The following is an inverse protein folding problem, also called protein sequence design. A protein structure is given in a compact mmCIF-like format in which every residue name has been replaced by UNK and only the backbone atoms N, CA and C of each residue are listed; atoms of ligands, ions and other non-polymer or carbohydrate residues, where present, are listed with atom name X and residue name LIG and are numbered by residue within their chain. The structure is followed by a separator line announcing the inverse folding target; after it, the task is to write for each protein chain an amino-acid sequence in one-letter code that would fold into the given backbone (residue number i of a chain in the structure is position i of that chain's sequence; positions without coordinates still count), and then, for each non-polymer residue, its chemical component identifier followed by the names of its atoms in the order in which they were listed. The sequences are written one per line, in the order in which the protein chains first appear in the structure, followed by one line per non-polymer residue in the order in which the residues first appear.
data_IF_511871933403
#
_entry.id   IF_511871933403
#
_cell.length_a   1.000
_cell.length_b   1.000
_cell.length_c   1.000
_cell.angle_alpha   90.00
_cell.angle_beta   90.00
_cell.angle_gamma   90.00
#
_symmetry.space_group_name_H-M   'P 1'
#
loop_
_entity.id
_entity.type
_entity.pdbx_description
1 polymer ?
#
# COMPACT_ATOMS: atom_id res chain seq x y z
N UNK A 1 -4.08 -19.87 -9.49
CA UNK A 1 -5.47 -19.82 -8.50
C UNK A 1 -5.02 -19.86 -7.19
N UNK A 2 -3.93 -20.66 -6.67
CA UNK A 2 -4.04 -20.85 -5.19
C UNK A 2 -3.47 -19.35 -4.13
N UNK A 3 -2.21 -19.33 -5.19
CA UNK A 3 -1.26 -18.41 -4.58
C UNK A 3 -1.72 -16.74 -4.66
N UNK A 4 -2.63 -16.58 -5.70
CA UNK A 4 -3.45 -15.64 -5.85
C UNK A 4 -4.49 -14.91 -4.63
N UNK A 5 -5.10 -15.95 -4.14
CA UNK A 5 -6.33 -16.78 -3.33
C UNK A 5 -5.28 -16.57 -1.57
N UNK A 6 -4.04 -16.70 -1.62
CA UNK A 6 -3.43 -16.55 -0.71
C UNK A 6 -2.69 -14.93 -0.76
N UNK A 7 -2.28 -14.48 -1.55
CA UNK A 7 -1.60 -12.74 -1.99
C UNK A 7 -2.81 -11.91 -1.41
N UNK A 8 -4.26 -12.54 -1.76
CA UNK A 8 -5.45 -11.90 -1.24
C UNK A 8 -6.04 -11.79 0.21
N UNK A 9 -5.79 -13.15 0.38
CA UNK A 9 -5.80 -13.62 1.96
C UNK A 9 -5.02 -12.72 2.88
N UNK A 10 -4.08 -12.59 2.54
CA UNK A 10 -2.58 -11.79 2.98
C UNK A 10 -3.04 -10.49 3.13
N UNK A 11 -3.38 -9.89 1.95
CA UNK A 11 -4.21 -8.61 1.68
C UNK A 11 -5.60 -8.23 2.73
N UNK A 12 -6.11 -9.39 2.62
CA UNK A 12 -7.08 -9.22 3.79
C UNK A 12 -6.75 -9.07 5.36
N UNK A 13 -6.25 -10.34 5.26
CA UNK A 13 -6.43 -10.86 6.52
C UNK A 13 -4.85 -10.03 7.41
N UNK A 14 -3.88 -9.36 6.75
CA UNK A 14 -2.63 -8.79 7.22
C UNK A 14 -3.56 -7.33 8.03
N UNK A 15 -4.11 -6.67 7.44
CA UNK A 15 -4.72 -5.29 7.69
C UNK A 15 -5.90 -5.48 8.79
N UNK A 16 -6.79 -6.78 8.71
CA UNK A 16 -7.79 -7.34 9.80
C UNK A 16 -7.27 -7.31 10.65
N UNK A 17 -6.39 -8.37 10.85
CA UNK A 17 -5.67 -9.02 12.28
C UNK A 17 -4.69 -7.48 12.99
N UNK A 18 -4.19 -6.87 12.31
CA UNK A 18 -3.88 -5.84 12.72
C UNK A 18 -4.65 -5.03 13.29
N UNK A 19 -5.71 -4.92 12.42
CA UNK A 19 -7.27 -4.15 13.00
C UNK A 19 -7.71 -4.71 14.25
N UNK A 20 -7.83 -6.04 14.17
CA UNK A 20 -8.57 -6.47 15.27
C UNK A 20 -7.52 -6.78 16.49
N UNK A 21 -6.43 -6.78 16.23
CA UNK A 21 -5.74 -7.21 17.20
C UNK A 21 -5.05 -6.00 18.09
N UNK A 22 -4.25 -4.94 17.52
CA UNK A 22 -4.49 -3.35 17.61
C UNK A 22 -5.50 -2.69 18.66
N UNK A 23 -6.67 -3.48 18.47
CA UNK A 23 -7.85 -2.68 19.10
C UNK A 23 -8.69 -3.47 20.27
N UNK A 24 -7.84 -4.63 20.54
CA UNK A 24 -8.41 -5.61 21.39
C UNK A 24 -9.77 -6.05 21.87
N UNK A 25 -10.49 -5.60 20.37
CA UNK A 25 -12.26 -6.20 20.16
C UNK A 25 -12.88 -5.17 20.98
N UNK A 26 -12.79 -4.10 21.45
CA UNK A 26 -13.30 -2.98 22.19
C UNK A 26 -14.49 -2.32 20.99
N UNK A 27 -15.35 -1.96 21.59
CA UNK A 27 -16.65 -2.09 20.54
C UNK A 27 -16.53 -0.78 19.61
N UNK A 28 -16.20 0.28 20.54
CA UNK A 28 -16.15 1.58 19.55
C UNK A 28 -14.88 1.40 18.18
N UNK A 29 -13.60 0.61 18.81
CA UNK A 29 -12.67 0.09 17.64
C UNK A 29 -13.33 -0.63 16.75
N UNK A 30 -13.95 -1.23 16.91
CA UNK A 30 -14.75 -2.50 15.89
C UNK A 30 -15.72 -1.78 15.00
N UNK A 31 -16.78 -1.16 15.79
CA UNK A 31 -17.05 -0.21 14.93
C UNK A 31 -16.35 0.81 13.82
N UNK A 32 -15.41 1.58 14.31
CA UNK A 32 -14.46 2.15 13.31
C UNK A 32 -13.92 1.59 12.34
N UNK A 33 -13.44 -0.08 12.55
CA UNK A 33 -12.90 -0.53 11.33
C UNK A 33 -13.50 -1.82 10.58
N UNK A 34 -14.93 -1.81 10.91
CA UNK A 34 -16.26 -3.01 10.37
C UNK A 34 -16.58 -2.33 9.08
N UNK A 35 -16.72 -0.78 9.27
CA UNK A 35 -16.70 -0.74 7.59
C UNK A 35 -15.71 -0.88 6.60
N UNK A 36 -14.59 -0.94 6.91
CA UNK A 36 -13.30 -0.90 6.29
C UNK A 36 -13.56 -2.91 5.64
N UNK A 37 -13.74 -3.56 6.92
CA UNK A 37 -13.63 -4.82 7.01
C UNK A 37 -14.58 -5.22 5.95
N UNK A 38 -15.62 -4.34 6.15
CA UNK A 38 -17.19 -5.04 5.68
C UNK A 38 -16.98 -4.97 3.98
N UNK A 39 -16.11 -3.54 3.85
CA UNK A 39 -16.22 -3.38 2.04
C UNK A 39 -14.98 -4.21 1.70
N UNK A 40 -13.85 -4.17 2.11
CA UNK A 40 -12.82 -5.58 1.76
C UNK A 40 -13.30 -6.91 1.97
N UNK A 41 -14.40 -7.11 2.35
CA UNK A 41 -15.04 -8.26 2.44
C UNK A 41 -15.98 -8.39 1.36
N UNK A 42 -16.66 -7.29 1.13
CA UNK A 42 -17.81 -7.15 0.18
C UNK A 42 -17.38 -6.96 -1.56
N UNK A 43 -15.77 -6.72 -1.58
CA UNK A 43 -14.75 -6.45 -2.66
C UNK A 43 -14.30 -8.35 -2.82
N UNK A 44 -14.20 -8.78 -1.79
CA UNK A 44 -13.86 -10.12 -2.06
C UNK A 44 -14.85 -11.03 -2.37
N UNK A 45 -16.54 -10.91 -2.02
CA UNK A 45 -17.45 -11.27 -2.13
C UNK A 45 -17.88 -10.46 -3.72
N UNK A 46 -17.47 -9.70 -3.95
CA UNK A 46 -17.83 -9.39 -5.42
C UNK A 46 -16.65 -10.01 -6.17
N UNK A 47 -15.45 -10.37 -6.02
CA UNK A 47 -14.51 -10.93 -6.86
C UNK A 47 -15.04 -12.53 -7.05
N UNK A 48 -16.01 -13.01 -6.07
CA UNK A 48 -16.24 -14.54 -5.85
C UNK A 48 -17.46 -14.49 -6.80
N UNK A 49 -17.85 -13.43 -6.72
CA UNK A 49 -19.96 -13.32 -7.09
C UNK A 49 -19.76 -13.01 -8.74
N UNK A 50 -18.55 -12.08 -9.36
CA UNK A 50 -18.47 -11.92 -10.53
C UNK A 50 -17.54 -12.95 -10.86
N UNK A 51 -17.47 -13.94 -12.36
CA UNK A 51 -16.12 -14.73 -12.28
C UNK A 51 -15.12 -13.55 -13.47
N UNK A 52 -14.04 -13.87 -13.40
CA UNK A 52 -12.88 -12.71 -14.06
C UNK A 52 -13.22 -12.97 -15.35
N UNK A 53 -14.07 -13.80 -16.59
CA UNK A 53 -13.92 -14.34 -17.51
C UNK A 53 -14.97 -12.98 -18.32
N UNK A 54 -15.89 -11.81 -17.67
CA UNK A 54 -16.45 -11.07 -18.15
C UNK A 54 -15.37 -9.47 -17.61
N UNK A 55 -14.99 -8.68 -18.90
CA UNK A 55 -14.58 -7.60 -18.90
C UNK A 55 -15.11 -6.47 -17.88
N UNK A 56 -16.49 -6.32 -17.92
CA UNK A 56 -17.33 -6.06 -17.14
C UNK A 56 -17.16 -5.96 -15.49
N UNK A 57 -16.91 -6.60 -15.19
CA UNK A 57 -16.91 -7.63 -13.60
C UNK A 57 -15.75 -6.98 -13.17
N UNK A 58 -14.60 -6.93 -13.63
CA UNK A 58 -13.57 -6.61 -13.59
C UNK A 58 -13.09 -5.18 -13.22
N UNK A 59 -14.06 -3.99 -13.76
CA UNK A 59 -13.88 -2.80 -13.93
C UNK A 59 -14.53 -2.41 -12.78
N UNK A 60 -15.92 -3.30 -12.57
CA UNK A 60 -16.93 -2.54 -11.22
C UNK A 60 -15.94 -3.46 -9.65
N UNK A 61 -15.43 -4.13 -9.83
CA UNK A 61 -14.44 -4.85 -8.58
C UNK A 61 -13.67 -3.10 -8.57
N UNK A 62 -12.97 -2.91 -9.64
CA UNK A 62 -11.65 -1.96 -8.97
C UNK A 62 -12.52 0.11 -8.82
N UNK A 63 -13.78 -0.46 -9.41
CA UNK A 63 -14.56 1.19 -8.92
C UNK A 63 -15.16 1.07 -7.28
N UNK A 64 -15.51 0.08 -7.11
CA UNK A 64 -16.02 -0.69 -5.64
C UNK A 64 -14.67 -0.54 -4.70
N UNK A 65 -13.53 -0.57 -5.19
CA UNK A 65 -12.69 -0.68 -4.47
C UNK A 65 -11.64 0.73 -4.28
N UNK A 66 -11.94 1.57 -5.48
CA UNK A 66 -11.60 3.12 -5.44
C UNK A 66 -12.37 3.55 -4.49
N UNK A 67 -14.01 3.32 -4.20
CA UNK A 67 -14.57 3.80 -3.49
C UNK A 67 -14.50 3.32 -2.11
N UNK A 68 -14.27 1.95 -1.68
CA UNK A 68 -13.97 1.55 -0.41
C UNK A 68 -12.98 2.67 0.33
N UNK A 69 -11.74 2.91 -0.83
CA UNK A 69 -10.20 3.42 -0.35
C UNK A 69 -11.01 4.68 0.01
N UNK A 70 -11.74 5.63 -0.85
CA UNK A 70 -11.78 6.88 -0.66
C UNK A 70 -13.01 6.89 0.87
N UNK A 71 -13.86 5.96 1.21
CA UNK A 71 -14.68 5.98 2.50
C UNK A 71 -13.40 5.94 3.36
N UNK A 72 -12.55 5.42 2.95
CA UNK A 72 -11.99 5.27 4.44
C UNK A 72 -10.36 5.67 4.60
N UNK A 73 -10.28 6.72 3.69
CA UNK A 73 -9.48 7.89 3.40
C UNK A 73 -10.08 9.39 4.76
N UNK A 74 -11.42 9.45 3.92
CA UNK A 74 -12.32 10.48 4.33
C UNK A 74 -12.46 10.43 5.46
N UNK A 75 -13.10 8.89 6.09
CA UNK A 75 -13.42 8.66 7.89
C UNK A 75 -12.28 9.11 8.40
N UNK A 76 -11.13 8.42 7.76
CA UNK A 76 -9.91 8.63 8.95
C UNK A 76 -9.35 10.36 8.90
N UNK A 77 -9.23 10.55 8.03
CA UNK A 77 -9.12 12.25 7.12
C UNK A 77 -9.77 12.99 8.62
N UNK A 78 -11.44 12.67 8.83
CA UNK A 78 -12.32 13.22 9.90
C UNK A 78 -11.93 12.84 11.05
N UNK A 79 -11.91 11.64 11.60
CA UNK A 79 -11.86 11.59 12.72
C UNK A 79 -10.12 11.98 13.54
N UNK A 80 -9.32 11.64 12.49
CA UNK A 80 -7.96 11.96 13.26
C UNK A 80 -7.35 13.23 13.46
N UNK A 81 -7.97 14.37 12.20
CA UNK A 81 -7.76 15.83 12.04
C UNK A 81 -8.27 16.01 13.32
N UNK A 82 -9.16 15.69 13.92
CA UNK A 82 -9.38 16.16 15.56
C UNK A 82 -8.70 15.88 16.64
N UNK A 83 -8.22 14.84 16.68
CA UNK A 83 -7.18 13.94 17.30
C UNK A 83 -6.01 14.31 17.69
N UNK A 84 -5.07 14.15 16.46
CA UNK A 84 -3.85 14.28 16.41
C UNK A 84 -2.53 15.37 15.72
N UNK A 85 -3.02 17.03 16.55
CA UNK A 85 -2.63 18.11 16.08
C UNK A 85 -0.77 17.86 16.01
N UNK A 86 -0.05 16.58 15.72
CA UNK A 86 1.19 16.70 16.02
C UNK A 86 1.97 15.82 14.18
N UNK A 87 0.72 15.11 13.50
CA UNK A 87 0.70 14.51 12.45
C UNK A 87 1.84 15.58 11.20
N UNK A 88 0.64 16.50 11.12
CA UNK A 88 1.24 17.80 9.99
C UNK A 88 2.69 18.26 10.80
N UNK A 89 3.15 17.85 11.64
CA UNK A 89 4.23 18.58 11.98
C UNK A 89 5.57 18.34 10.76
N UNK A 90 5.90 19.77 10.50
CA UNK A 90 7.43 19.64 9.60
C UNK A 90 6.91 18.64 8.27
N UNK A 91 6.61 19.22 7.43
CA UNK A 91 6.96 19.23 5.82
C UNK A 91 8.13 19.31 5.31
N UNK A 92 8.85 18.05 4.70
CA UNK A 92 10.12 18.17 4.58
C UNK A 92 10.43 17.65 2.82
N UNK A 93 9.62 18.85 1.96
CA UNK A 93 9.09 18.99 0.29
C UNK A 93 10.36 17.79 -0.37
N UNK A 94 11.51 19.06 0.20
CA UNK A 94 12.34 18.85 -1.03
C UNK A 94 12.93 17.33 -0.61
N UNK A 95 13.54 16.67 0.67
CA UNK A 95 13.18 15.49 1.33
C UNK A 95 12.56 14.32 0.38
N UNK A 96 11.36 14.67 0.87
CA UNK A 96 10.19 13.47 0.21
C UNK A 96 10.12 13.49 -1.15
N UNK A 97 10.51 14.50 -2.39
CA UNK A 97 10.78 14.54 -3.76
C UNK A 97 11.37 13.75 -4.17
N UNK A 98 12.72 14.26 -3.48
CA UNK A 98 13.94 13.37 -3.53
C UNK A 98 14.28 11.86 -3.31
N UNK A 99 13.72 11.27 -2.26
CA UNK A 99 13.67 10.19 -1.89
C UNK A 99 12.41 9.67 -2.43
N UNK A 100 11.25 9.78 -2.85
CA UNK A 100 10.19 9.62 -3.77
C UNK A 100 11.20 9.14 -5.24
N UNK A 101 11.71 10.16 -5.72
CA UNK A 101 12.20 9.99 -7.07
C UNK A 101 13.29 8.62 -6.72
N UNK A 102 13.93 8.32 -5.56
CA UNK A 102 15.02 7.14 -5.50
C UNK A 102 13.98 6.06 -5.37
N UNK A 103 12.96 5.81 -4.30
CA UNK A 103 11.81 4.69 -4.22
C UNK A 103 11.65 4.40 -5.94
N UNK A 104 11.23 5.58 -6.63
CA UNK A 104 10.71 5.11 -8.07
C UNK A 104 11.95 4.69 -8.82
N UNK A 105 13.61 4.95 -8.30
CA UNK A 105 15.01 4.31 -9.31
C UNK A 105 14.99 2.98 -8.78
N UNK A 106 14.30 2.41 -7.69
CA UNK A 106 14.64 1.26 -6.70
C UNK A 106 13.52 0.79 -7.48
N UNK A 107 12.18 1.05 -7.74
CA UNK A 107 11.52 -0.20 -8.10
C UNK A 107 11.70 -0.29 -10.23
N UNK A 108 12.51 0.36 -10.46
CA UNK A 108 12.93 0.28 -12.05
C UNK A 108 13.97 0.07 -12.17
N UNK A 109 15.10 -0.01 -11.53
CA UNK A 109 17.03 -0.23 -12.12
C UNK A 109 16.88 -1.31 -10.93
N UNK A 110 16.62 -1.41 -10.21
CA UNK A 110 16.71 -2.49 -9.37
C UNK A 110 16.76 -4.26 -10.30
N UNK A 111 15.82 -4.72 -10.29
CA UNK A 111 15.86 -5.62 -11.50
C UNK A 111 16.53 -5.46 -12.88
N UNK A 112 17.03 -4.40 -13.57
CA UNK A 112 18.25 -4.11 -14.20
C UNK A 112 19.34 -5.01 -13.80
N UNK A 113 19.55 -4.18 -12.38
CA UNK A 113 21.15 -4.43 -11.71
C UNK A 113 20.71 -5.70 -11.12
N UNK A 114 20.03 -6.38 -10.76
CA UNK A 114 20.00 -8.01 -10.61
C UNK A 114 20.04 -8.73 -11.46
N UNK A 115 19.63 -8.39 -12.57
CA UNK A 115 20.18 -9.07 -13.59
C UNK A 115 21.17 -8.77 -14.39
N UNK A 116 22.35 -8.18 -14.67
CA UNK A 116 23.34 -7.55 -14.66
C UNK A 116 24.29 -8.37 -13.99
N UNK A 117 24.08 -8.84 -12.41
CA UNK A 117 25.27 -9.17 -11.83
C UNK A 117 24.39 -11.09 -11.81
N UNK A 118 23.74 -11.81 -12.78
CA UNK A 118 23.75 -12.68 -12.84
C UNK A 118 22.32 -13.27 -11.56
N UNK A 119 21.82 -12.45 -11.14
CA UNK A 119 20.77 -12.57 -9.40
C UNK A 119 19.38 -12.91 -10.56
N UNK A 120 18.92 -11.94 -11.45
CA UNK A 120 17.39 -12.31 -12.04
C UNK A 120 18.08 -13.01 -13.46
N UNK A 121 17.24 -14.04 -14.21
CA UNK A 121 17.54 -14.67 -15.00
C UNK A 121 17.14 -13.67 -16.06
N UNK A 122 15.84 -12.99 -16.19
CA UNK A 122 15.23 -12.47 -17.29
C UNK A 122 16.16 -10.76 -17.36
N UNK A 123 16.30 -10.32 -17.86
CA UNK A 123 16.72 -8.58 -18.40
C UNK A 123 15.30 -7.53 -17.96
N UNK A 124 14.02 -8.56 -18.38
CA UNK A 124 12.84 -7.17 -17.64
C UNK A 124 12.11 -8.80 -17.03
N UNK A 125 11.36 -7.81 -15.63
CA UNK A 125 10.84 -9.01 -15.01
C UNK A 125 9.39 -9.92 -15.62
N UNK A 126 9.61 -10.79 -15.85
CA UNK A 126 8.39 -11.57 -17.13
C UNK A 126 7.60 -12.10 -15.43
N UNK A 127 6.00 -11.45 -15.82
CA UNK A 127 5.24 -12.30 -14.87
C UNK A 127 4.94 -13.37 -14.55
N UNK A 128 5.36 -14.10 -13.28
CA UNK A 128 5.58 -15.36 -13.13
C UNK A 128 4.18 -16.39 -13.48
N UNK A 129 3.68 -16.23 -14.78
CA UNK A 129 2.78 -17.53 -15.02
C UNK A 129 1.71 -17.04 -14.51
N UNK A 130 -0.01 -16.84 -15.30
CA UNK A 130 -1.26 -16.34 -15.09
C UNK A 130 -1.73 -15.19 -14.00
N UNK A 131 -0.11 -14.88 -13.64
CA UNK A 131 -0.52 -13.69 -12.24
C UNK A 131 -1.23 -12.49 -12.57
N UNK A 132 -1.07 -12.31 -13.95
CA UNK A 132 -1.44 -10.94 -14.50
C UNK A 132 -3.13 -11.56 -14.50
N UNK A 133 -4.13 -11.30 -13.95
CA UNK A 133 -5.52 -11.12 -13.98
C UNK A 133 -6.11 -9.53 -14.14
N UNK A 134 -4.76 -8.46 -14.61
CA UNK A 134 -4.91 -7.14 -14.73
C UNK A 134 -4.10 -6.73 -15.61
N UNK A 135 -4.06 -6.71 -17.03
CA UNK A 135 -3.51 -6.27 -17.98
C UNK A 135 -4.69 -4.69 -17.73
N UNK A 136 -4.41 -4.02 -16.78
CA UNK A 136 -5.20 -2.54 -17.07
C UNK A 136 -4.22 -1.74 -18.08
N UNK A 137 -4.00 -2.52 -19.19
CA UNK A 137 -3.71 -1.80 -20.62
C UNK A 137 -4.94 -0.85 -21.16
N UNK A 138 -4.85 0.25 -21.22
CA UNK A 138 -5.70 1.26 -21.82
C UNK A 138 -5.88 0.67 -23.19
N UNK A 139 -4.57 0.15 -24.04
CA UNK A 139 -4.91 0.14 -25.20
C UNK A 139 -5.86 -1.24 -25.90
N UNK A 140 -6.24 -1.81 -24.65
CA UNK A 140 -6.84 -3.67 -24.90
C UNK A 140 -8.15 -2.98 -24.42
N UNK A 141 -8.87 -1.71 -23.73
CA UNK A 141 -10.19 -1.93 -23.87
C UNK A 141 -11.03 -1.37 -24.71
N UNK A 142 -11.88 -1.95 -24.79
CA UNK A 142 -13.13 -2.03 -26.17
C UNK A 142 -14.54 -0.51 -25.35
N UNK A 143 -13.89 0.03 -24.66
CA UNK A 143 -14.96 1.31 -23.69
C UNK A 143 -14.81 2.34 -25.34
N UNK A 144 -15.50 3.00 -25.10
CA UNK A 144 -15.40 4.64 -25.80
C UNK A 144 -14.15 5.52 -25.30
N UNK A 145 -13.88 6.19 -25.59
CA UNK A 145 -13.15 7.14 -25.32
C UNK A 145 -13.04 7.96 -24.10
N UNK A 146 -14.13 8.61 -24.01
CA UNK A 146 -14.74 9.28 -22.80
C UNK A 146 -14.55 8.21 -21.21
N UNK A 147 -15.16 7.17 -20.87
CA UNK A 147 -15.16 5.88 -20.13
C UNK A 147 -13.87 5.48 -19.97
N UNK A 148 -13.13 5.46 -21.16
CA UNK A 148 -11.58 4.83 -20.77
C UNK A 148 -10.43 5.49 -19.97
N UNK A 149 -11.01 7.09 -20.41
CA UNK A 149 -10.20 8.76 -19.81
C UNK A 149 -10.56 7.87 -18.69
N UNK A 150 -11.91 8.05 -17.89
CA UNK A 150 -12.72 8.16 -17.12
C UNK A 150 -11.77 7.12 -15.69
N UNK A 151 -11.77 5.86 -16.64
CA UNK A 151 -10.84 4.52 -15.47
C UNK A 151 -9.55 4.81 -15.36
N UNK A 152 -9.17 5.32 -16.61
CA UNK A 152 -7.47 6.03 -16.26
C UNK A 152 -7.28 6.83 -15.70
N UNK A 153 -8.01 7.85 -15.47
CA UNK A 153 -8.00 8.92 -14.09
C UNK A 153 -8.30 8.78 -12.79
N UNK A 154 -9.39 7.82 -13.06
CA UNK A 154 -9.77 6.96 -11.60
C UNK A 154 -8.36 5.77 -11.07
N UNK A 155 -8.27 5.15 -12.08
CA UNK A 155 -6.55 4.60 -11.36
C UNK A 155 -4.97 4.96 -11.31
N UNK A 156 -5.23 6.32 -12.26
CA UNK A 156 -4.12 7.49 -11.37
C UNK A 156 -4.42 7.77 -9.90
N UNK A 157 -5.67 8.27 -9.91
CA UNK A 157 -5.70 9.16 -8.43
C UNK A 157 -5.75 7.85 -7.78
N UNK A 158 -6.05 6.72 -7.71
CA UNK A 158 -6.16 5.52 -6.67
C UNK A 158 -4.72 4.47 -6.47
N UNK A 159 -3.91 4.94 -7.34
CA UNK A 159 -2.36 4.52 -7.04
C UNK A 159 -1.55 5.87 -6.82
N UNK A 160 -1.91 6.60 -6.87
CA UNK A 160 -1.11 7.89 -6.68
C UNK A 160 -1.38 9.14 -5.66
N UNK A 161 -2.44 8.71 -4.98
CA UNK A 161 -3.28 9.68 -4.03
C UNK A 161 -3.75 8.46 -2.83
N UNK A 162 -4.76 7.95 -3.03
CA UNK A 162 -5.35 6.85 -1.66
C UNK A 162 -4.64 5.73 -1.46
N UNK A 163 -3.91 5.30 -2.33
CA UNK A 163 -3.23 3.59 -1.91
C UNK A 163 -1.89 4.78 -1.29
N UNK A 164 -1.06 5.52 -1.44
CA UNK A 164 0.06 6.38 -0.57
C UNK A 164 -0.86 6.21 0.53
N UNK A 165 -2.06 6.80 0.39
CA UNK A 165 -2.09 7.46 1.95
C UNK A 165 -2.76 6.20 3.08
N UNK A 166 -3.48 5.25 2.29
CA UNK A 166 -3.87 4.19 3.58
C UNK A 166 -2.61 3.21 3.58
N UNK A 167 -1.73 2.61 3.04
CA UNK A 167 -1.26 2.06 3.06
C UNK A 167 0.33 2.52 4.32
N UNK A 168 0.89 3.75 4.22
CA UNK A 168 1.35 4.78 4.94
C UNK A 168 0.88 4.82 6.24
N UNK A 169 -0.56 5.25 6.53
CA UNK A 169 -1.25 5.09 7.44
C UNK A 169 -1.31 3.52 8.36
N UNK A 170 -1.77 2.63 7.59
CA UNK A 170 -1.97 1.60 7.83
C UNK A 170 -0.55 0.79 8.70
N UNK A 171 0.27 0.90 7.55
CA UNK A 171 1.43 0.14 7.86
C UNK A 171 2.70 0.61 8.38
N UNK A 172 2.94 1.92 7.92
CA UNK A 172 3.68 3.11 8.84
C UNK A 172 3.58 3.66 10.18
N UNK A 173 2.09 4.04 10.46
CA UNK A 173 1.42 3.97 11.75
C UNK A 173 1.20 3.00 12.50
N UNK A 174 -0.02 2.37 12.04
CA UNK A 174 -0.20 1.26 12.97
C UNK A 174 0.56 0.03 13.20
N UNK A 175 1.06 -0.61 12.39
CA UNK A 175 1.31 -1.86 11.81
C UNK A 175 3.06 -1.68 13.02
N UNK A 176 3.57 -0.33 12.40
CA UNK A 176 4.71 -0.11 13.41
C UNK A 176 5.00 0.18 15.04
N UNK A 177 3.98 0.55 15.40
CA UNK A 177 3.53 0.96 16.78
C UNK A 177 3.16 -0.21 17.24
N UNK A 178 2.88 -1.14 16.59
CA UNK A 178 1.91 -2.73 16.93
C UNK A 178 3.04 -3.37 17.61
N UNK A 179 4.26 -3.66 15.82
CA UNK A 179 5.06 -4.28 16.29
C UNK A 179 6.51 -3.99 17.23
N UNK A 180 6.11 -2.46 17.37
CA UNK A 180 7.36 -1.67 18.90
C UNK A 180 6.78 -1.43 19.77
N UNK A 181 5.59 -2.09 20.10
CA UNK A 181 4.84 -2.84 21.23
C UNK A 181 5.65 -3.99 21.98
N UNK A 182 5.17 -4.73 20.71
CA UNK A 182 6.07 -5.86 21.09
C UNK A 182 7.20 -6.47 21.12
N UNK A 183 7.89 -5.90 20.23
CA UNK A 183 9.36 -6.76 19.71
C UNK A 183 10.70 -5.21 20.56
N UNK A 184 9.74 -4.28 21.13
CA UNK A 184 10.70 -3.03 22.02
C UNK A 184 10.12 -3.11 22.94
N UNK A 185 9.28 -3.71 23.55
CA UNK A 185 8.53 -3.14 25.41
C UNK A 185 8.23 -2.22 25.31
N UNK A 186 7.80 -1.10 24.48
CA UNK A 186 7.03 -0.08 24.97
C UNK A 186 5.68 -0.12 25.96
N UNK A 187 5.99 0.64 26.81
CA UNK A 187 5.03 0.87 27.64
C UNK A 187 3.23 1.07 27.08
N UNK A 188 2.36 0.58 27.14
CA UNK A 188 1.01 1.60 26.75
C UNK A 188 0.30 2.13 27.72
N UNK A 189 -0.42 2.88 27.74
CA UNK A 189 -1.44 3.25 28.99
C UNK A 189 -2.23 2.76 29.54
N UNK A 190 -2.47 1.37 29.14
CA UNK A 190 -3.68 1.00 28.78
C UNK A 190 -5.08 0.73 28.57
N UNK A 191 -5.17 2.00 27.95
CA UNK A 191 -6.71 2.68 27.53
C UNK A 191 -7.06 1.86 26.04
N UNK A 192 -7.73 2.67 25.75
CA UNK A 192 -9.21 2.11 24.38
C UNK A 192 -8.19 2.09 23.18
N UNK A 193 -6.85 3.24 22.84
CA UNK A 193 -6.52 3.21 22.26
C UNK A 193 -4.93 3.27 22.10
N UNK A 194 -4.22 1.97 22.91
CA UNK A 194 -3.34 1.43 23.55
C UNK A 194 -1.72 1.48 22.36
N UNK A 195 -2.30 0.96 21.24
CA UNK A 195 -1.01 0.91 20.26
C UNK A 195 -1.16 2.37 19.71
N UNK A 196 -2.19 3.60 19.90
CA UNK A 196 -1.78 4.94 19.68
C UNK A 196 -0.58 5.69 20.53
N UNK A 197 -1.09 4.74 22.09
CA UNK A 197 -0.04 5.81 22.90
C UNK A 197 1.68 5.22 22.73
N UNK A 198 1.86 4.43 21.49
CA UNK A 198 2.97 3.79 21.39
C UNK A 198 3.69 4.78 20.25
N UNK A 199 4.35 5.94 20.43
CA UNK A 199 5.62 6.11 19.93
C UNK A 199 5.78 6.23 18.33
N UNK A 200 5.15 6.78 17.22
CA UNK A 200 5.41 6.08 15.95
C UNK A 200 6.71 6.81 15.75
N UNK A 201 7.45 7.58 16.58
CA UNK A 201 8.68 8.14 16.64
C UNK A 201 10.60 7.67 17.53
N UNK A 202 9.38 6.43 17.98
CA UNK A 202 10.18 5.53 18.73
C UNK A 202 11.14 4.55 17.86
N UNK A 203 12.45 4.48 17.32
CA UNK A 203 13.61 4.15 16.65
C UNK A 203 13.44 2.49 17.28
N UNK A 204 13.02 1.60 15.97
CA UNK A 204 13.51 0.15 16.85
C UNK A 204 13.43 -0.56 15.75
N UNK A 205 14.58 -1.37 15.15
CA UNK A 205 15.33 -1.97 13.92
C UNK A 205 14.20 -3.27 13.79
N UNK A 206 13.76 -4.29 14.54
CA UNK A 206 12.98 -5.45 14.40
C UNK A 206 11.56 -5.16 13.95
N UNK A 207 10.95 -3.58 14.71
CA UNK A 207 10.27 -3.60 14.10
C UNK A 207 10.22 -2.96 12.72
N UNK A 208 10.98 -2.15 12.09
CA UNK A 208 11.20 -1.50 10.91
C UNK A 208 11.42 -3.03 9.75
N UNK A 209 12.32 -3.99 10.09
CA UNK A 209 12.53 -4.67 9.23
C UNK A 209 11.38 -5.47 9.24
N UNK A 210 10.50 -6.36 10.08
CA UNK A 210 9.39 -7.02 9.96
C UNK A 210 8.52 -6.60 9.60
N UNK A 211 8.22 -5.37 9.51
CA UNK A 211 7.27 -4.38 8.92
C UNK A 211 7.32 -4.23 7.45
N UNK A 212 9.07 -4.10 6.94
CA UNK A 212 9.56 -3.67 5.77
C UNK A 212 9.40 -5.11 5.07
N UNK A 213 9.74 -6.32 5.71
CA UNK A 213 9.52 -7.58 5.10
C UNK A 213 7.85 -7.62 4.77
N UNK A 214 6.92 -7.98 5.59
CA UNK A 214 5.53 -7.79 5.51
C UNK A 214 5.42 -6.97 4.25
N UNK A 215 5.77 -5.97 4.12
CA UNK A 215 5.22 -4.79 2.68
C UNK A 215 6.52 -5.47 1.64
N UNK A 216 7.11 -5.77 1.43
CA UNK A 216 8.21 -6.63 0.44
C UNK A 216 7.24 -7.82 0.05
N UNK A 217 6.66 -9.03 1.09
CA UNK A 217 5.76 -9.75 0.81
C UNK A 217 4.61 -9.74 -0.14
N UNK A 218 4.27 -8.30 0.10
CA UNK A 218 2.69 -8.33 -0.60
C UNK A 218 3.43 -7.54 -2.11
N UNK A 219 4.47 -7.22 -2.06
CA UNK A 219 4.91 -7.53 -4.05
C UNK A 219 5.31 -8.86 -4.23
N UNK A 220 4.85 -9.49 -5.13
CA UNK A 220 5.42 -10.98 -5.33
C UNK A 220 4.55 -11.37 -7.09
N UNK A 221 4.70 -10.07 -7.59
CA UNK A 221 4.05 -9.82 -8.83
C UNK A 221 5.37 -10.97 -9.88
N UNK A 222 6.59 -10.20 -9.99
CA UNK A 222 7.64 -10.53 -10.35
C UNK A 222 8.72 -11.08 -10.07
N UNK A 223 10.05 -11.65 -10.42
CA UNK A 223 11.13 -11.90 -9.39
C UNK A 223 11.89 -10.65 -9.10
N UNK A 224 12.27 -11.31 -7.74
CA UNK A 224 12.28 -9.58 -6.94
C UNK A 224 12.05 -9.10 -6.68
N UNK A 225 10.83 -8.57 -6.72
CA UNK A 225 9.68 -7.39 -6.40
C UNK A 225 9.38 -7.10 -4.90
N UNK A 226 9.76 -7.96 -4.73
CA UNK A 226 9.74 -8.41 -2.92
C UNK A 226 10.99 -7.68 -2.26
N UNK A 227 12.03 -7.71 -2.96
CA UNK A 227 12.98 -6.96 -2.89
C UNK A 227 13.51 -5.88 -2.59
N UNK A 228 12.42 -5.08 -3.96
CA UNK A 228 12.13 -3.52 -4.25
C UNK A 228 11.40 -3.30 -3.18
N UNK A 229 10.47 -3.35 -2.83
CA UNK A 229 9.18 -3.37 -1.40
C UNK A 229 9.73 -3.72 -0.16
N UNK A 230 10.98 -4.50 -0.08
CA UNK A 230 11.46 -4.70 1.47
C UNK A 230 12.44 -3.36 1.47
N UNK A 231 12.85 -3.13 1.07
CA UNK A 231 14.06 -1.73 0.32
C UNK A 231 13.51 -0.46 0.38
N UNK A 232 12.48 -0.59 -0.50
CA UNK A 232 11.51 1.02 -0.19
C UNK A 232 10.91 0.72 1.10
N UNK A 233 10.76 -0.06 2.12
CA UNK A 233 9.47 -0.45 2.97
C UNK A 233 10.50 0.06 4.02
N UNK A 234 11.78 0.04 4.47
CA UNK A 234 13.02 0.35 5.22
C UNK A 234 12.86 1.90 4.86
N UNK A 235 13.44 2.31 3.61
CA UNK A 235 13.19 3.40 3.71
C UNK A 235 12.20 4.30 4.15
N UNK A 236 11.30 3.87 4.09
CA UNK A 236 10.29 4.94 4.45
C UNK A 236 9.67 4.73 5.72
N UNK A 237 9.98 4.17 6.02
CA UNK A 237 9.80 3.59 7.87
C UNK A 237 10.74 4.75 8.56
N UNK A 238 11.99 4.83 8.14
CA UNK A 238 13.62 5.57 8.19
C UNK A 238 12.65 6.79 7.85
N UNK A 239 12.30 7.62 6.84
CA UNK A 239 11.76 8.70 6.67
C UNK A 239 10.78 9.00 7.64
N UNK A 240 9.28 7.94 7.72
CA UNK A 240 8.52 8.27 9.03
C UNK A 240 8.97 8.51 10.53
N UNK A 241 10.03 7.51 11.03
CA UNK A 241 10.34 7.57 11.99
C UNK A 241 11.59 9.06 12.49
N UNK A 242 12.44 9.41 11.65
CA UNK A 242 13.53 10.57 11.43
C UNK A 242 12.66 11.58 10.93
N UNK A 243 12.05 11.89 10.52
CA UNK A 243 11.14 13.04 10.44
C UNK A 243 9.63 13.22 11.38
N UNK A 244 9.46 12.21 11.69
CA UNK A 244 8.48 12.11 12.88
C UNK A 244 7.17 12.64 12.09
N UNK A 245 7.18 12.50 11.35
CA UNK A 245 5.53 12.41 10.05
C UNK A 245 5.02 11.71 9.04
N UNK A 246 4.49 11.19 9.32
CA UNK A 246 3.85 9.99 8.35
C UNK A 246 3.36 10.86 6.78
N UNK A 247 2.89 12.33 7.07
CA UNK A 247 2.71 13.35 5.55
C UNK A 247 4.14 12.82 4.68
N UNK A 248 5.02 13.03 5.67
CA UNK A 248 6.57 12.86 5.03
C UNK A 248 6.71 11.48 4.10
N UNK A 249 6.38 10.43 4.46
CA UNK A 249 6.67 9.05 4.08
C UNK A 249 5.39 9.12 2.99
N UNK A 250 4.08 9.18 3.25
CA UNK A 250 2.83 9.76 2.47
C UNK A 250 3.13 10.52 0.90
N UNK A 251 3.65 11.25 1.19
CA UNK A 251 4.63 12.35 0.18
C UNK A 251 5.72 11.41 -1.15
N UNK A 252 6.60 10.77 -0.26
CA UNK A 252 7.53 10.10 -0.89
C UNK A 252 6.83 8.85 -1.71
N UNK A 253 5.94 8.60 -1.01
CA UNK A 253 4.85 7.21 -1.37
C UNK A 253 4.23 8.36 -3.04
N UNK A 254 3.67 9.02 -2.73
CA UNK A 254 2.74 9.90 -3.92
C UNK A 254 3.81 9.97 -4.86
N UNK A 255 5.15 10.49 -4.47
CA UNK A 255 5.67 10.77 -5.85
C UNK A 255 6.64 9.53 -6.59
N UNK A 256 6.90 8.52 -5.46
CA UNK A 256 6.92 7.34 -6.22
C UNK A 256 6.44 6.69 -7.38
N UNK A 257 4.74 6.51 -6.86
CA UNK A 257 3.84 6.33 -7.63
C UNK A 257 3.16 7.37 -8.63
N UNK A 258 3.45 8.34 -8.27
CA UNK A 258 3.35 9.07 -9.89
C UNK A 258 4.85 9.08 -10.89
N UNK A 259 5.99 9.06 -10.24
CA UNK A 259 6.94 8.89 -11.35
C UNK A 259 6.86 7.13 -11.92
N UNK A 260 6.41 6.35 -11.73
CA UNK A 260 6.69 4.72 -11.65
C UNK A 260 4.96 5.13 -12.93
N UNK A 261 3.67 5.63 -12.72
CA UNK A 261 2.77 6.31 -13.37
C UNK A 261 3.24 6.65 -14.75
N UNK A 262 4.01 7.57 -14.35
CA UNK A 262 4.31 8.48 -15.72
C UNK A 262 5.79 7.51 -16.68
N UNK A 263 6.70 6.63 -15.84
CA UNK A 263 7.25 5.42 -16.80
C UNK A 263 6.17 4.49 -17.06
N UNK A 264 5.40 4.42 -16.92
CA UNK A 264 4.56 2.59 -17.54
C UNK A 264 3.94 3.54 -18.55
N UNK A 265 3.20 4.74 -18.86
CA UNK A 265 2.48 5.20 -19.84
C UNK A 265 3.95 5.90 -20.89
N UNK A 266 4.57 6.12 -20.72
CA UNK A 266 6.39 6.49 -21.59
C UNK A 266 7.38 5.03 -22.69
N UNK A 267 7.26 4.23 -21.22
CA UNK A 267 7.59 2.93 -21.88
C UNK A 267 6.84 1.87 -21.96
N UNK A 268 5.18 1.48 -21.89
CA UNK A 268 4.50 1.14 -22.05
C UNK A 268 4.25 -0.37 -21.16
N UNK A 269 5.26 -0.56 -20.56
CA UNK A 269 5.25 -1.48 -18.90
C UNK A 269 4.34 -1.44 -18.48
N UNK A 270 3.05 -1.90 -18.43
CA UNK A 270 1.81 -1.97 -17.81
C UNK A 270 1.64 -3.25 -16.72
N UNK A 271 3.30 -4.22 -17.02
CA UNK A 271 3.27 -4.95 -15.67
C UNK A 271 3.52 -4.03 -14.23
N UNK A 272 4.27 -2.75 -14.33
CA UNK A 272 4.62 -2.30 -12.91
C UNK A 272 3.18 -1.68 -12.34
N UNK A 273 1.87 -2.26 -12.70
CA UNK A 273 0.43 -1.14 -12.31
C UNK A 273 -0.03 -2.09 -11.42
#
# INVERSE_FOLDING_TARGET
MFKVYIAWLMQLFYPTVICIVSTGWNSASCAIYLPSILITVAEFFCFLLFPVSVTNGKHLCFIMRVFASTVMCVWWLQRRLFQTTNIFQYIHIWSSLFLGFFGFLLWVVLPFLLYLIGLQRHPRPQPTNDRVPFLWNPSLMSYNMSLKMILLGMKMFHSVVLVPFIEEVQIRNLGFRFMTLWLCGQSSTGGSDWVLDVSLYKFCWPSIIIISLGFGCCHLRYEFEWLAGFLYGVMIQVVAVKDKSIVNAVLVHIVTNFCLNVYIFISRNFYLW
#
